data_IF_624138740312
#
_entry.id   IF_624138740312
#
_cell.length_a   1.000
_cell.length_b   1.000
_cell.length_c   1.000
_cell.angle_alpha   90.00
_cell.angle_beta   90.00
_cell.angle_gamma   90.00
#
_symmetry.space_group_name_H-M   'P 1'
#
loop_
_entity.id
_entity.type
_entity.pdbx_description
1 polymer ?
#
# COMPACT_ATOMS: atom_id res chain seq x y z
N UNK A 1 12.87 -11.53 17.34
CA UNK A 1 11.47 -11.62 16.63
C UNK A 1 11.16 -10.54 16.32
N UNK A 2 10.52 -10.34 14.90
CA UNK A 2 10.42 -8.51 14.58
C UNK A 2 8.34 -8.28 15.11
N UNK A 3 8.29 -7.16 15.63
CA UNK A 3 6.92 -6.89 16.10
C UNK A 3 6.30 -5.82 14.52
N UNK A 4 4.90 -6.31 14.47
CA UNK A 4 3.86 -5.67 13.48
C UNK A 4 3.34 -4.45 14.55
N UNK A 5 3.46 -3.20 13.74
CA UNK A 5 2.65 -1.97 14.54
C UNK A 5 1.31 -2.28 15.20
N UNK A 6 0.61 -3.28 14.60
CA UNK A 6 -1.09 -3.70 14.76
C UNK A 6 -0.90 -5.50 14.34
N UNK A 7 -1.63 -5.66 15.40
CA UNK A 7 -2.15 -6.91 15.47
C UNK A 7 -3.40 -7.19 15.26
N UNK A 8 -3.89 -7.97 14.25
CA UNK A 8 -4.90 -8.43 13.47
C UNK A 8 -6.12 -9.00 14.59
N UNK A 9 -7.49 -8.54 14.35
CA UNK A 9 -8.57 -8.34 15.35
C UNK A 9 -8.68 -10.06 15.39
N UNK A 10 -8.46 -10.87 14.44
CA UNK A 10 -9.12 -12.33 14.76
C UNK A 10 -7.39 -12.83 13.50
N UNK A 11 -6.60 -13.46 14.75
CA UNK A 11 -5.14 -13.82 13.74
C UNK A 11 -5.78 -15.49 12.86
N UNK A 12 -6.59 -16.25 13.07
CA UNK A 12 -6.75 -17.39 12.40
C UNK A 12 -7.39 -16.80 11.21
N UNK A 13 -8.51 -16.12 10.83
CA UNK A 13 -8.89 -15.14 9.86
C UNK A 13 -7.78 -14.44 9.04
N UNK A 14 -5.91 -14.19 9.26
CA UNK A 14 -5.48 -12.74 8.96
C UNK A 14 -4.65 -13.43 8.74
N UNK A 15 -3.50 -12.82 7.05
CA UNK A 15 -2.02 -13.62 7.06
C UNK A 15 -1.64 -12.10 7.05
N UNK A 16 0.20 -12.26 7.70
CA UNK A 16 0.94 -11.72 7.70
C UNK A 16 2.18 -11.47 6.17
N UNK A 17 2.22 -10.34 6.21
CA UNK A 17 3.82 -10.02 4.86
C UNK A 17 4.48 -9.17 5.17
N UNK A 18 5.76 -9.20 5.57
CA UNK A 18 6.62 -8.11 5.62
C UNK A 18 7.95 -8.61 4.91
N UNK A 19 8.82 -7.07 4.18
CA UNK A 19 9.58 -6.94 3.89
C UNK A 19 10.53 -5.63 4.33
N UNK A 20 12.17 -6.26 4.52
CA UNK A 20 12.33 -5.24 5.54
C UNK A 20 14.09 -4.34 4.51
N UNK A 21 14.59 -3.46 4.91
CA UNK A 21 15.27 -2.81 4.60
C UNK A 21 15.11 -3.26 2.95
N UNK A 22 14.46 -2.55 2.38
CA UNK A 22 13.87 -2.71 0.97
C UNK A 22 14.44 -1.36 0.01
N UNK A 23 15.29 -1.54 -0.85
CA UNK A 23 15.75 -0.42 -1.32
C UNK A 23 15.02 0.11 -2.65
N UNK A 24 13.63 1.02 -2.13
CA UNK A 24 12.70 1.36 -2.63
C UNK A 24 13.00 2.82 -1.75
N UNK A 25 12.30 3.76 -2.65
CA UNK A 25 12.29 5.02 -2.49
C UNK A 25 10.74 5.71 -1.68
N UNK A 26 11.65 5.23 -0.08
CA UNK A 26 10.24 5.54 0.97
C UNK A 26 8.88 6.57 0.82
N UNK A 27 9.01 7.39 0.42
CA UNK A 27 8.14 8.28 -0.22
C UNK A 27 7.05 7.92 -1.13
N UNK A 28 7.61 7.22 -2.34
CA UNK A 28 7.43 7.05 -3.12
C UNK A 28 6.22 5.46 -2.78
N UNK A 29 6.28 4.79 -1.79
CA UNK A 29 6.52 3.52 -1.15
C UNK A 29 4.96 3.61 -0.24
N UNK A 30 4.78 4.89 0.08
CA UNK A 30 4.15 5.15 1.29
C UNK A 30 2.66 5.99 0.57
N UNK A 31 2.66 6.74 -0.44
CA UNK A 31 1.72 6.89 -1.42
C UNK A 31 1.33 5.28 -2.17
N UNK A 32 1.98 4.54 -2.89
CA UNK A 32 1.39 3.66 -3.14
C UNK A 32 0.87 2.59 -2.43
N UNK A 33 1.23 2.79 -1.36
CA UNK A 33 1.02 1.17 -0.37
C UNK A 33 -0.52 2.15 0.28
N UNK A 34 -0.55 3.28 0.49
CA UNK A 34 -2.12 4.01 1.20
C UNK A 34 -3.14 3.78 -0.17
N UNK A 35 -2.67 3.61 -1.48
CA UNK A 35 -3.46 3.86 -2.56
C UNK A 35 -4.45 2.28 -2.63
N UNK A 36 -3.35 1.29 -2.19
CA UNK A 36 -4.20 0.00 -1.92
C UNK A 36 -4.40 -0.85 -0.60
N UNK A 37 -4.65 0.35 0.45
CA UNK A 37 -5.11 0.22 1.18
C UNK A 37 -6.84 -0.43 1.57
N UNK A 38 -7.33 -1.42 2.11
CA UNK A 38 -8.46 -1.64 1.83
C UNK A 38 -9.04 -2.27 0.92
N UNK A 39 -7.64 -2.29 0.15
CA UNK A 39 -8.63 -3.25 -1.54
C UNK A 39 -9.07 -4.53 -1.30
N UNK A 40 -9.82 -5.26 -2.23
CA UNK A 40 -9.58 -6.63 -2.14
C UNK A 40 -8.06 -7.02 -3.27
N UNK A 41 -7.53 -8.37 -2.37
CA UNK A 41 -6.11 -8.57 -2.90
C UNK A 41 -6.56 -8.61 -4.29
N UNK A 42 -7.33 -9.03 -5.38
CA UNK A 42 -7.77 -9.26 -6.77
C UNK A 42 -7.31 -7.48 -7.53
N UNK A 43 -8.22 -6.89 -6.60
CA UNK A 43 -8.14 -5.35 -7.07
C UNK A 43 -7.31 -4.83 -7.09
N UNK A 44 -6.13 -4.68 -5.71
CA UNK A 44 -4.77 -4.63 -5.70
C UNK A 44 -3.78 -4.88 -6.78
N UNK A 45 -3.82 -5.89 -6.99
CA UNK A 45 -3.07 -6.59 -7.83
C UNK A 45 -2.87 -6.51 -9.13
N UNK A 46 -4.42 -6.10 -9.70
CA UNK A 46 -5.18 -5.28 -11.22
C UNK A 46 -4.60 -3.65 -11.00
N UNK A 47 -4.57 -3.31 -10.50
CA UNK A 47 -4.49 -1.73 -9.91
C UNK A 47 -2.84 -1.57 -10.25
N UNK A 48 -1.69 -2.54 -9.35
CA UNK A 48 -0.78 -2.05 -9.14
C UNK A 48 0.08 -2.83 -10.54
N UNK A 49 -0.12 -3.84 -11.46
CA UNK A 49 -0.10 -3.88 -12.56
C UNK A 49 -0.68 -2.71 -13.70
N UNK A 50 -1.47 -2.10 -13.49
CA UNK A 50 -1.82 -1.00 -14.72
C UNK A 50 -0.99 0.26 -14.18
N UNK A 51 -0.74 0.50 -13.11
CA UNK A 51 0.25 1.73 -12.51
C UNK A 51 1.84 1.28 -13.09
N UNK A 52 2.08 0.37 -13.18
CA UNK A 52 3.48 -0.02 -14.16
C UNK A 52 3.66 -0.07 -15.38
N UNK A 53 2.22 -0.53 -16.11
CA UNK A 53 1.54 -0.20 -17.40
C UNK A 53 1.51 1.75 -17.97
N UNK A 54 1.20 2.29 -16.94
CA UNK A 54 0.91 3.62 -16.73
C UNK A 54 -0.77 3.88 -17.20
N UNK A 55 -1.15 2.86 -17.02
CA UNK A 55 -3.37 3.38 -17.45
C UNK A 55 -3.71 3.63 -16.16
N UNK A 56 -3.52 3.18 -15.21
CA UNK A 56 -3.82 4.03 -13.45
C UNK A 56 -2.59 4.83 -12.92
N UNK A 57 -2.69 6.03 -12.13
CA UNK A 57 -1.87 6.53 -11.49
C UNK A 57 -2.01 6.52 -10.10
N UNK A 58 -0.67 6.78 -9.42
CA UNK A 58 -0.78 6.51 -7.45
C UNK A 58 -1.23 8.42 -7.37
N UNK A 59 -2.26 8.29 -6.73
CA UNK A 59 -2.38 9.74 -5.84
C UNK A 59 -1.64 10.15 -5.15
N UNK A 60 -0.55 10.68 -5.46
CA UNK A 60 0.70 11.76 -4.04
C UNK A 60 -0.46 12.93 -3.20
N UNK A 61 -0.70 12.51 -1.94
CA UNK A 61 -1.36 13.04 -1.17
C UNK A 61 -0.23 13.73 0.13
N UNK A 62 0.17 13.38 0.48
CA UNK A 62 1.62 13.79 1.55
C UNK A 62 2.53 13.91 1.18
N UNK A 63 3.36 13.59 0.27
CA UNK A 63 4.53 13.37 -0.38
C UNK A 63 4.39 14.09 -1.89
N UNK A 64 3.80 15.48 -2.34
CA UNK A 64 3.26 15.63 -3.30
C UNK A 64 4.18 16.75 -3.55
N UNK A 65 5.17 17.42 -3.27
CA UNK A 65 6.50 18.92 -3.29
C UNK A 65 6.39 18.32 -4.55
N UNK A 66 6.29 19.31 -5.88
CA UNK A 66 7.22 19.10 -6.97
C UNK A 66 6.32 17.95 -7.81
N UNK A 67 5.25 17.55 -7.20
CA UNK A 67 4.61 16.68 -8.40
C UNK A 67 3.89 17.20 -9.25
N UNK A 68 4.02 16.69 -10.85
CA UNK A 68 3.02 17.25 -11.97
C UNK A 68 1.29 16.86 -11.79
N UNK A 69 0.88 17.19 -12.18
CA UNK A 69 -0.82 17.79 -12.13
C UNK A 69 -1.04 16.03 -13.51
N UNK A 70 -2.25 15.30 -13.05
CA UNK A 70 -2.52 14.19 -13.96
C UNK A 70 -3.89 13.88 -13.76
N UNK A 71 -4.75 13.78 -15.45
CA UNK A 71 -5.91 13.70 -15.65
C UNK A 71 -6.59 12.37 -14.73
N UNK A 72 -5.36 11.30 -14.79
CA UNK A 72 -5.54 10.41 -14.00
C UNK A 72 -6.30 10.43 -12.42
N UNK A 73 -5.13 11.32 -12.03
CA UNK A 73 -5.60 11.61 -10.10
C UNK A 73 -7.51 11.99 -10.06
N UNK A 74 -7.85 12.10 -11.28
CA UNK A 74 -9.52 12.13 -10.58
C UNK A 74 -10.01 11.40 -10.32
N UNK A 75 -9.86 10.00 -10.66
CA UNK A 75 -10.36 9.21 -10.09
C UNK A 75 -10.74 8.81 -8.50
N UNK A 76 -9.42 9.59 -7.66
CA UNK A 76 -8.82 9.60 -6.57
C UNK A 76 -9.67 10.81 -5.90
N UNK A 77 -10.61 11.56 -6.68
CA UNK A 77 -10.82 13.05 -6.52
C UNK A 77 -9.42 14.10 -6.00
N UNK A 78 -8.05 13.78 -6.58
CA UNK A 78 -7.18 14.57 -6.59
C UNK A 78 -6.44 15.09 -7.91
N UNK A 79 -5.42 16.05 -7.56
CA UNK A 79 -4.96 16.18 -8.87
C UNK A 79 -3.79 15.86 -9.00
N UNK A 80 -3.10 15.54 -8.58
CA UNK A 80 -1.50 15.33 -8.60
C UNK A 80 -1.45 13.93 -8.30
N UNK A 81 -0.71 13.03 -9.16
CA UNK A 81 -0.35 11.45 -9.40
C UNK A 81 0.79 11.25 -10.60
N UNK A 82 1.19 9.99 -9.81
CA UNK A 82 2.49 9.59 -10.58
C UNK A 82 2.51 8.16 -10.98
N UNK A 83 3.24 7.76 -11.55
CA UNK A 83 3.57 5.94 -11.94
C UNK A 83 4.78 5.56 -11.24
N UNK A 84 5.13 5.37 -9.98
CA UNK A 84 6.47 4.62 -9.12
C UNK A 84 6.44 3.10 -9.41
N UNK A 85 6.72 2.93 -10.77
CA UNK A 85 6.94 1.48 -10.98
C UNK A 85 7.50 0.36 -10.13
N UNK A 86 8.54 1.08 -9.44
CA UNK A 86 9.44 0.29 -8.41
C UNK A 86 8.67 -0.04 -7.26
N UNK A 87 7.91 0.83 -6.61
CA UNK A 87 7.14 0.85 -5.71
C UNK A 87 6.02 -0.50 -5.90
N UNK A 88 5.47 -0.37 -7.30
CA UNK A 88 4.15 -1.13 -7.41
C UNK A 88 5.02 -2.66 -7.53
N UNK A 89 5.73 -2.99 -7.51
CA UNK A 89 6.55 -3.83 -8.29
C UNK A 89 7.04 -4.89 -7.05
N UNK A 90 7.65 -4.21 -6.17
CA UNK A 90 7.90 -4.32 -4.68
C UNK A 90 6.60 -4.63 -3.85
N UNK A 91 5.66 -3.99 -4.03
CA UNK A 91 4.33 -4.21 -3.71
C UNK A 91 3.61 -5.64 -3.70
N UNK A 92 3.73 -5.69 -5.45
CA UNK A 92 3.08 -6.85 -5.93
C UNK A 92 3.73 -8.24 -5.27
N UNK A 93 5.42 -8.34 -5.38
CA UNK A 93 6.07 -9.80 -4.63
C UNK A 93 5.29 -9.13 -3.01
N UNK A 94 4.81 -7.88 -2.30
CA UNK A 94 4.75 -8.55 -0.99
C UNK A 94 3.22 -9.29 -1.09
N UNK A 95 2.31 -8.66 -1.96
CA UNK A 95 0.92 -9.29 -2.11
C UNK A 95 1.17 -10.96 -2.32
N UNK A 96 2.17 -11.06 -3.45
CA UNK A 96 2.49 -13.00 -4.11
C UNK A 96 2.80 -13.55 -2.49
N UNK A 97 3.37 -12.82 -2.22
CA UNK A 97 3.89 -13.48 -0.54
C UNK A 97 2.80 -13.64 0.64
N UNK A 98 1.78 -12.59 0.43
CA UNK A 98 0.82 -12.74 1.37
C UNK A 98 -0.21 -13.71 0.77
N UNK A 99 -0.67 -13.73 0.00
CA UNK A 99 -1.25 -14.58 -1.04
C UNK A 99 -0.91 -16.10 -0.43
N UNK A 100 0.68 -16.22 -0.92
CA UNK A 100 0.85 -18.06 -0.67
C UNK A 100 0.98 -18.12 1.59
N UNK A 101 1.11 -17.38 1.77
CA UNK A 101 0.64 -17.32 3.49
C UNK A 101 -0.75 -17.99 3.96
N UNK A 102 -1.77 -17.02 3.10
CA UNK A 102 -3.35 -17.31 2.98
C UNK A 102 -3.49 -18.62 2.79
N UNK A 103 -2.68 -19.31 1.65
CA UNK A 103 -3.06 -20.70 1.05
C UNK A 103 -2.76 -21.35 1.87
N UNK A 104 -1.40 -21.33 2.40
CA UNK A 104 -0.77 -22.20 3.76
C UNK A 104 -1.46 -22.12 5.13
N UNK A 105 -2.15 -21.31 5.40
CA UNK A 105 -3.04 -20.81 6.38
C UNK A 105 -5.20 -21.57 6.04
N UNK A 106 -4.68 -21.85 4.77
CA UNK A 106 -6.04 -22.61 4.26
C UNK A 106 -7.05 -21.54 4.37
N UNK A 107 -7.49 -19.97 4.24
CA UNK A 107 -7.63 -18.87 3.99
C UNK A 107 -8.20 -18.86 2.82
N UNK A 108 -9.68 -18.21 2.35
CA UNK A 108 -10.11 -17.97 0.93
C UNK A 108 -9.37 -16.97 0.43
N UNK A 109 -8.45 -17.12 -0.54
CA UNK A 109 -7.54 -16.15 -1.03
C UNK A 109 -8.58 -14.99 -2.08
N UNK A 110 -9.70 -15.21 -2.32
CA UNK A 110 -10.38 -14.47 -2.97
C UNK A 110 -11.51 -13.01 -2.04
N UNK A 111 -11.75 -13.75 -0.98
CA UNK A 111 -12.25 -13.07 -0.20
C UNK A 111 -11.31 -11.91 1.08
N UNK A 112 -9.74 -12.43 0.54
CA UNK A 112 -9.03 -11.37 1.48
C UNK A 112 -9.22 -9.88 1.07
N UNK A 113 -9.22 -8.88 1.97
CA UNK A 113 -8.61 -7.52 1.55
C UNK A 113 -8.07 -7.05 2.74
N UNK A 114 -6.85 -6.15 2.11
CA UNK A 114 -5.67 -5.62 2.44
C UNK A 114 -6.45 -4.74 3.68
N UNK A 115 -6.19 -5.08 5.06
CA UNK A 115 -6.71 -4.17 6.30
C UNK A 115 -5.88 -3.42 6.82
N UNK A 116 -4.65 -3.84 6.50
CA UNK A 116 -3.28 -3.03 7.38
C UNK A 116 -2.11 -2.82 6.21
N UNK A 117 -1.67 -1.61 6.20
CA UNK A 117 -0.41 -2.00 5.21
C UNK A 117 0.48 -0.79 5.75
N UNK A 118 1.02 -0.80 6.29
CA UNK A 118 2.52 0.56 6.61
C UNK A 118 3.96 0.62 6.04
N UNK A 119 4.29 1.61 5.69
CA UNK A 119 5.70 1.84 4.91
C UNK A 119 6.44 2.71 6.39
N UNK A 120 7.51 2.16 6.38
CA UNK A 120 8.34 3.13 7.73
C UNK A 120 9.58 2.97 7.03
N UNK A 121 10.49 4.14 8.02
CA UNK A 121 11.98 4.48 7.06
C UNK A 121 12.77 3.31 7.60
N UNK A 122 13.31 2.93 6.61
CA UNK A 122 14.91 2.12 7.12
C UNK A 122 16.28 3.27 7.23
N UNK A 123 16.93 2.25 7.84
CA UNK A 123 17.94 3.09 7.99
C UNK A 123 19.18 3.40 6.47
N UNK A 124 19.19 5.07 6.38
CA UNK A 124 19.53 5.05 5.29
C UNK A 124 21.21 4.87 4.84
N UNK A 125 20.96 4.27 3.53
CA UNK A 125 22.67 3.68 2.99
C UNK A 125 23.35 5.32 2.44
N UNK A 126 24.31 5.43 3.21
CA UNK A 126 25.28 6.98 2.39
C UNK A 126 26.18 6.77 1.52
N UNK A 127 26.08 7.37 0.78
CA UNK A 127 27.38 7.90 -0.47
C UNK A 127 28.21 9.14 -0.23
N UNK A 128 28.63 9.91 -1.13
CA UNK A 128 29.72 10.87 -1.16
C UNK A 128 29.04 11.35 -2.68
N UNK A 129 28.44 12.54 -2.46
CA UNK A 129 28.77 13.71 -4.40
C UNK A 129 29.85 14.99 -4.17
N UNK A 130 30.78 14.72 -4.38
CA UNK A 130 31.66 16.10 -5.04
C UNK A 130 31.38 16.91 -5.61
N UNK A 131 31.50 18.22 -5.42
CA UNK A 131 30.93 19.36 -5.35
C UNK A 131 32.06 20.38 -5.59
N UNK A 132 31.42 21.39 -6.57
CA UNK A 132 32.38 22.27 -6.58
C UNK A 132 33.06 23.10 -5.02
N UNK A 133 34.74 23.84 -5.43
CA UNK A 133 35.19 24.08 -4.39
C UNK A 133 35.80 22.55 -3.23
N UNK A 134 36.03 21.62 -4.06
CA UNK A 134 36.50 20.75 -3.21
C UNK A 134 35.08 19.98 -2.30
N UNK A 135 34.13 20.71 -1.53
CA UNK A 135 33.08 20.11 -0.91
C UNK A 135 32.69 18.65 -1.04
N UNK A 136 32.16 18.05 0.11
CA UNK A 136 31.99 17.33 0.07
C UNK A 136 30.65 16.78 0.73
N UNK A 137 29.40 16.56 0.18
CA UNK A 137 27.98 16.40 0.40
C UNK A 137 27.29 15.18 0.38
N UNK A 138 26.24 14.56 1.28
CA UNK A 138 26.15 13.07 1.62
C UNK A 138 25.24 12.61 0.54
N UNK A 139 25.06 12.03 -0.29
CA UNK A 139 24.00 11.13 -0.86
C UNK A 139 23.27 10.28 -0.31
N UNK A 140 22.42 10.44 -0.01
CA UNK A 140 21.81 8.82 1.22
C UNK A 140 20.48 8.19 0.13
N UNK A 141 20.82 6.93 -0.14
CA UNK A 141 19.29 6.59 -0.32
C UNK A 141 18.44 6.13 1.31
N UNK A 142 16.69 6.31 0.93
CA UNK A 142 16.39 6.18 1.63
C UNK A 142 15.17 5.23 1.51
N UNK A 143 15.97 4.03 2.04
CA UNK A 143 15.39 2.91 2.06
C UNK A 143 13.82 2.50 3.24
N UNK A 144 12.92 1.37 2.79
CA UNK A 144 11.78 1.49 3.67
C UNK A 144 11.91 -0.10 4.40
N UNK A 145 10.70 -0.07 5.21
CA UNK A 145 10.35 -1.27 5.87
C UNK A 145 8.47 -1.17 5.50
N UNK A 146 7.94 -2.40 4.95
CA UNK A 146 6.73 -2.63 4.77
C UNK A 146 6.18 -3.87 5.48
N UNK A 147 5.19 -3.28 5.57
CA UNK A 147 4.09 -4.68 6.44
C UNK A 147 2.94 -4.89 6.15
N UNK A 148 2.38 -5.57 6.03
CA UNK A 148 0.80 -5.67 5.43
C UNK A 148 0.12 -6.95 6.14
N UNK A 149 -1.07 -6.99 6.30
CA UNK A 149 -2.04 -7.72 7.30
C UNK A 149 -3.28 -7.82 6.28
N UNK A 150 -3.49 -8.81 5.61
CA UNK A 150 -4.82 -8.88 4.90
C UNK A 150 -5.29 -10.22 5.76
N UNK A 151 -6.90 -9.67 6.20
CA UNK A 151 -8.16 -10.69 6.54
C UNK A 151 -8.96 -10.51 6.00
N UNK A 152 -9.84 -12.09 5.84
CA UNK A 152 -10.95 -12.60 4.97
C UNK A 152 -11.84 -11.97 5.47
N UNK A 153 -12.28 -10.86 4.96
CA UNK A 153 -13.66 -10.69 5.29
C UNK A 153 -14.83 -11.36 4.82
N UNK A 154 -16.17 -11.46 5.24
CA UNK A 154 -17.15 -11.94 5.25
C UNK A 154 -18.20 -10.78 4.56
N UNK A 155 -18.50 -11.23 3.38
CA UNK A 155 -19.90 -10.55 2.63
C UNK A 155 -20.98 -10.18 3.96
N UNK A 156 -21.08 -9.74 4.77
CA UNK A 156 -22.57 -9.54 5.68
C UNK A 156 -22.86 -8.36 4.90
N UNK A 157 -24.33 -9.35 4.27
CA UNK A 157 -25.17 -8.24 3.37
C UNK A 157 -26.03 -7.82 4.70
N UNK A 158 -26.05 -6.44 4.68
CA UNK A 158 -26.98 -6.01 5.32
C UNK A 158 -28.15 -6.03 5.69
N UNK A 159 -28.88 -6.21 6.74
CA UNK A 159 -30.73 -6.98 6.95
C UNK A 159 -30.80 -5.53 6.44
N UNK A 160 -32.19 -5.57 5.58
CA UNK A 160 -33.05 -4.74 5.45
C UNK A 160 -33.66 -3.23 6.73
N UNK A 161 -33.61 -2.63 6.91
CA UNK A 161 -33.76 -1.73 7.81
C UNK A 161 -35.54 -1.67 7.97
N UNK A 162 -36.40 -1.93 9.21
CA UNK A 162 -37.64 -2.22 9.02
C UNK A 162 -38.34 -0.67 9.37
N UNK A 163 -38.93 -0.56 8.49
CA UNK A 163 -39.81 0.80 7.83
C UNK A 163 -40.49 1.00 9.39
N UNK A 164 -39.81 2.09 9.95
CA UNK A 164 -40.55 2.90 11.11
C UNK A 164 -41.94 3.67 10.83
N UNK A 165 -42.98 2.39 11.04
CA UNK A 165 -44.39 3.32 9.99
C UNK A 165 -44.59 3.97 11.01
N UNK A 166 -45.01 5.34 9.97
CA UNK A 166 -45.02 6.99 10.06
C UNK A 166 -45.88 7.01 10.99
N UNK A 167 -46.24 7.13 12.20
CA UNK A 167 -47.68 7.08 12.18
C UNK A 167 -48.11 8.70 12.42
N UNK A 168 -48.87 9.21 11.38
CA UNK A 168 -49.75 10.48 10.52
C UNK A 168 -50.62 10.97 11.58
N UNK A 169 -50.08 12.12 11.82
CA UNK A 169 -50.64 12.88 12.61
C UNK A 169 -51.99 13.31 12.16
#
# INVERSE_FOLDING_TARGET
MVRYSLDPENPTKSCKSRGSNLRVHFKNTRETAQAIKGMHIRKATKYLKDVTLQKQCVPFRRYNGGVGRCAQAKQWGWTQGRWPKKSAEFLLHMLKNAESNAELKGLDVDSLVIEHIQVNKAPKMRRRTYRAHGRINPYMSSPCHIEMILTEKEQIVPKPEEEVAQKKK
#
